data_IF_580930932804
#
_entry.id   IF_580930932804
#
_cell.length_a   1.000
_cell.length_b   1.000
_cell.length_c   1.000
_cell.angle_alpha   90.00
_cell.angle_beta   90.00
_cell.angle_gamma   90.00
#
_symmetry.space_group_name_H-M   'P 1'
#
loop_
_entity.id
_entity.type
_entity.pdbx_description
1 polymer ?
#
# COMPACT_ATOMS: atom_id res chain seq x y z
N UNK A 1 25.45 12.64 9.69
CA UNK A 1 25.74 12.16 8.39
C UNK A 1 26.94 11.28 9.18
N UNK A 2 26.95 9.72 8.77
CA UNK A 2 28.31 8.97 9.19
C UNK A 2 28.93 8.45 8.19
N UNK A 3 30.10 8.39 7.92
CA UNK A 3 30.66 7.98 6.43
C UNK A 3 31.32 7.02 6.46
N UNK A 4 31.64 6.33 5.62
CA UNK A 4 32.37 4.73 5.85
C UNK A 4 32.51 4.67 4.38
N UNK A 5 33.70 4.30 4.01
CA UNK A 5 34.57 3.66 2.99
C UNK A 5 34.49 2.32 3.21
N UNK A 6 34.16 1.46 2.33
CA UNK A 6 34.25 0.16 2.05
C UNK A 6 34.93 -0.35 0.53
N UNK A 7 35.47 -1.15 0.57
CA UNK A 7 35.95 -1.60 -0.68
C UNK A 7 34.74 -3.21 -0.77
N UNK A 8 34.87 -3.36 -2.07
CA UNK A 8 34.41 -4.69 -2.81
C UNK A 8 34.34 -5.95 -1.53
N UNK A 9 33.34 -6.37 -1.37
CA UNK A 9 33.14 -7.65 -0.60
C UNK A 9 33.20 -7.26 0.87
N UNK A 10 33.70 -5.98 1.39
CA UNK A 10 33.42 -5.78 2.97
C UNK A 10 31.93 -5.50 3.36
N UNK A 11 31.46 -5.55 4.23
CA UNK A 11 30.43 -5.72 4.97
C UNK A 11 30.08 -4.80 6.15
N UNK A 12 29.08 -4.34 6.20
CA UNK A 12 28.46 -3.04 7.62
C UNK A 12 27.14 -3.49 8.16
N UNK A 13 27.17 -3.99 9.34
CA UNK A 13 26.46 -4.44 10.40
C UNK A 13 25.95 -3.00 10.72
N UNK A 14 24.24 -2.78 11.24
CA UNK A 14 23.63 -1.81 11.38
C UNK A 14 22.74 -2.95 12.68
N UNK A 15 22.94 -2.40 14.02
CA UNK A 15 22.52 -2.80 15.69
C UNK A 15 21.86 -4.83 15.23
N UNK A 16 23.24 -5.16 14.78
CA UNK A 16 23.30 -6.59 15.09
C UNK A 16 22.25 -7.65 13.96
N UNK A 17 21.24 -6.91 13.39
CA UNK A 17 20.02 -7.21 12.44
C UNK A 17 20.11 -7.46 11.41
N UNK A 18 21.23 -6.12 10.46
CA UNK A 18 21.00 -5.87 9.34
C UNK A 18 22.54 -5.83 9.14
N UNK A 19 22.92 -6.65 7.74
CA UNK A 19 23.97 -6.83 7.49
C UNK A 19 24.49 -6.07 5.96
N UNK A 20 24.92 -4.89 5.37
CA UNK A 20 24.97 -4.52 4.06
C UNK A 20 26.13 -4.93 3.67
N UNK A 21 26.16 -5.49 2.45
CA UNK A 21 27.58 -6.15 1.77
C UNK A 21 27.47 -5.38 0.11
N UNK A 22 28.70 -4.87 0.26
CA UNK A 22 29.24 -4.14 -1.10
C UNK A 22 29.49 -5.21 -1.85
N UNK A 23 28.73 -6.06 -3.05
CA UNK A 23 29.17 -7.00 -4.03
C UNK A 23 29.33 -6.90 -5.19
N UNK A 24 29.34 -5.39 -5.87
CA UNK A 24 30.44 -4.90 -6.77
C UNK A 24 30.50 -3.53 -6.93
N UNK A 25 31.13 -2.45 -7.25
CA UNK A 25 31.36 -1.23 -7.70
C UNK A 25 31.82 -1.18 -9.28
N UNK A 26 30.29 -0.89 -10.19
CA UNK A 26 31.19 -0.60 -11.36
C UNK A 26 30.95 0.97 -12.08
N UNK A 27 32.17 2.08 -11.54
CA UNK A 27 32.25 2.97 -11.81
C UNK A 27 31.46 3.87 -10.89
N UNK A 28 30.03 4.08 -11.46
CA UNK A 28 29.42 5.49 -10.12
C UNK A 28 28.01 4.13 -9.79
N UNK A 29 27.65 2.90 -9.41
CA UNK A 29 26.82 2.28 -9.39
C UNK A 29 27.70 1.32 -8.72
N UNK A 30 27.02 1.01 -7.54
CA UNK A 30 27.20 0.30 -6.85
C UNK A 30 26.33 -1.03 -6.44
N UNK A 31 26.08 -2.13 -6.25
CA UNK A 31 25.50 -3.39 -6.44
C UNK A 31 25.79 -3.51 -4.33
N UNK A 32 24.48 -3.10 -4.00
CA UNK A 32 24.15 -3.21 -2.79
C UNK A 32 23.99 -4.43 -1.99
N UNK A 33 23.78 -5.35 -1.46
CA UNK A 33 23.15 -6.36 -1.04
C UNK A 33 22.77 -5.93 0.67
N UNK A 34 21.68 -6.04 0.91
CA UNK A 34 20.95 -6.15 2.26
C UNK A 34 20.35 -7.46 2.47
N UNK A 35 21.12 -7.53 3.82
CA UNK A 35 20.33 -8.91 4.52
C UNK A 35 20.01 -8.31 5.96
N UNK A 36 18.34 -8.87 5.70
CA UNK A 36 17.68 -8.12 7.50
C UNK A 36 16.77 -9.74 7.77
N UNK A 37 16.63 -9.39 8.74
CA UNK A 37 15.48 -10.57 9.32
C UNK A 37 14.29 -9.80 8.83
N UNK A 38 12.92 -11.02 8.66
CA UNK A 38 11.69 -10.82 7.70
C UNK A 38 10.66 -9.36 8.60
N UNK A 39 11.50 -9.22 9.67
CA UNK A 39 10.54 -7.96 10.41
C UNK A 39 10.79 -6.47 9.83
N UNK A 40 11.93 -6.31 9.31
CA UNK A 40 12.66 -4.94 8.98
C UNK A 40 12.25 -5.55 7.11
N UNK A 41 11.34 -4.22 6.81
CA UNK A 41 10.91 -4.12 5.69
C UNK A 41 11.93 -3.55 4.70
N UNK A 42 12.55 -3.34 3.53
CA UNK A 42 13.43 -3.14 2.73
C UNK A 42 12.45 -2.33 1.33
N UNK A 43 12.54 -1.29 1.48
CA UNK A 43 12.54 -0.30 0.48
C UNK A 43 13.26 0.75 -0.08
N UNK A 44 13.09 0.76 -0.86
CA UNK A 44 13.72 1.96 -2.31
C UNK A 44 13.72 3.64 -1.75
N UNK A 45 14.42 4.53 -1.55
CA UNK A 45 13.85 5.65 -0.83
C UNK A 45 12.68 6.29 -1.83
N UNK A 46 12.94 6.60 -2.63
CA UNK A 46 12.00 6.97 -3.26
C UNK A 46 10.42 6.56 -3.28
N UNK A 47 10.83 5.26 -3.46
CA UNK A 47 8.98 4.60 -3.32
C UNK A 47 8.62 4.85 -2.12
N UNK A 48 9.32 5.00 -0.78
CA UNK A 48 9.07 5.55 0.05
C UNK A 48 8.66 6.36 0.43
N UNK A 49 9.20 7.50 0.00
CA UNK A 49 8.69 9.25 -0.02
C UNK A 49 7.32 9.18 -1.29
N UNK A 50 7.25 8.02 -2.06
CA UNK A 50 6.07 8.17 -2.75
C UNK A 50 4.97 7.85 -2.13
N UNK A 51 4.87 6.91 -1.13
CA UNK A 51 4.32 6.32 -0.38
C UNK A 51 3.45 7.39 0.63
N UNK A 52 4.47 7.85 1.75
CA UNK A 52 4.63 8.76 2.26
C UNK A 52 3.53 10.20 1.88
N UNK A 53 4.11 10.55 1.10
CA UNK A 53 3.49 11.85 0.63
C UNK A 53 1.98 11.16 0.17
N UNK A 54 1.51 10.47 -0.49
CA UNK A 54 0.38 10.07 -0.97
C UNK A 54 -0.33 9.57 0.28
N UNK A 55 0.30 9.13 1.89
CA UNK A 55 -0.55 8.91 2.45
C UNK A 55 -0.72 10.12 3.44
N UNK A 56 0.08 10.93 3.33
CA UNK A 56 -0.02 12.32 4.04
C UNK A 56 -1.51 13.57 3.21
N UNK A 57 -1.33 13.11 1.98
CA UNK A 57 -2.37 13.51 1.21
C UNK A 57 -3.91 13.16 1.57
N UNK A 58 -4.11 11.62 1.73
CA UNK A 58 -5.22 11.00 1.93
C UNK A 58 -5.57 11.30 3.39
N UNK A 59 -4.61 11.36 3.87
CA UNK A 59 -4.76 11.98 5.59
C UNK A 59 -5.39 13.15 5.44
N UNK A 60 -5.46 13.90 4.93
CA UNK A 60 -5.52 15.82 4.98
C UNK A 60 -7.63 15.49 4.77
N UNK A 61 -7.89 15.76 5.60
CA UNK A 61 -9.90 15.32 5.19
C UNK A 61 -10.34 16.69 4.77
N UNK A 62 -10.54 16.89 3.62
CA UNK A 62 -11.61 17.80 2.85
C UNK A 62 -12.87 17.50 3.30
N UNK A 63 -13.56 18.09 3.94
CA UNK A 63 -14.59 17.89 4.63
C UNK A 63 -15.82 17.96 4.09
N UNK A 64 -15.56 18.61 2.70
CA UNK A 64 -16.42 18.74 1.74
C UNK A 64 -17.03 16.98 0.88
N UNK A 65 -15.61 16.35 1.15
CA UNK A 65 -15.83 15.03 0.35
C UNK A 65 -16.39 13.80 0.94
N UNK A 66 -16.52 13.76 2.13
CA UNK A 66 -16.62 12.59 2.93
C UNK A 66 -18.48 12.55 3.12
N UNK A 67 -19.62 13.89 2.91
CA UNK A 67 -21.17 13.51 3.28
C UNK A 67 -21.12 13.28 1.82
N UNK A 68 -20.63 13.22 0.90
CA UNK A 68 -20.81 12.87 -0.58
C UNK A 68 -20.68 11.39 -0.56
N UNK A 69 -19.34 10.92 -0.42
CA UNK A 69 -19.18 9.51 -0.33
C UNK A 69 -20.22 8.66 0.72
N UNK A 70 -20.52 9.13 1.94
CA UNK A 70 -21.19 8.54 2.41
C UNK A 70 -22.90 8.85 1.62
N UNK A 71 -23.10 9.62 1.22
CA UNK A 71 -24.52 9.56 0.20
C UNK A 71 -24.56 8.44 -0.46
N UNK A 72 -23.16 8.69 -1.41
CA UNK A 72 -22.78 7.20 -2.80
C UNK A 72 -23.15 6.20 -2.11
N UNK A 73 -22.34 5.91 -1.20
CA UNK A 73 -22.69 4.34 -0.84
C UNK A 73 -23.98 3.97 0.35
N UNK A 74 -25.22 4.42 0.30
CA UNK A 74 -26.29 4.76 1.27
C UNK A 74 -27.08 4.26 -0.07
N UNK A 75 -26.75 4.89 -1.32
CA UNK A 75 -27.79 4.64 -2.51
C UNK A 75 -27.18 3.30 -3.80
N UNK A 76 -25.70 2.82 -3.13
CA UNK A 76 -25.48 1.45 -3.57
C UNK A 76 -26.01 0.35 -2.82
N UNK A 77 -26.09 0.38 -1.64
CA UNK A 77 -26.86 -0.71 -0.34
C UNK A 77 -28.74 -0.91 -0.79
N UNK A 78 -29.03 0.20 -1.13
CA UNK A 78 -30.55 0.46 -1.30
C UNK A 78 -30.99 -0.07 -2.72
N UNK A 79 -29.60 0.34 -3.88
CA UNK A 79 -30.03 -0.58 -4.66
C UNK A 79 -30.42 -2.15 -5.19
N UNK A 80 -28.83 -2.58 -3.93
CA UNK A 80 -28.85 -4.30 -4.06
C UNK A 80 -30.26 -4.91 -2.88
N UNK A 81 -30.58 -3.88 -2.35
CA UNK A 81 -32.08 -4.35 -1.51
C UNK A 81 -33.00 -4.25 -2.92
N UNK A 82 -33.44 -3.21 -3.46
CA UNK A 82 -34.73 -3.23 -4.41
C UNK A 82 -34.66 -3.91 -6.16
N UNK A 83 -33.42 -4.71 -6.20
CA UNK A 83 -33.33 -5.62 -6.85
C UNK A 83 -33.85 -6.74 -6.38
N UNK A 84 -33.38 -6.96 -4.81
CA UNK A 84 -33.90 -8.25 -4.53
C UNK A 84 -35.38 -8.52 -4.25
N UNK A 85 -36.42 -7.21 -3.71
CA UNK A 85 -37.33 -7.51 -3.86
C UNK A 85 -37.81 -7.48 -4.84
N UNK A 86 -37.09 -7.06 -6.27
CA UNK A 86 -38.02 -7.07 -7.85
C UNK A 86 -37.70 -8.60 -8.22
N UNK A 87 -37.17 -9.53 -7.53
CA UNK A 87 -36.43 -10.70 -8.12
C UNK A 87 -38.08 -12.08 -7.11
N UNK A 88 -38.44 -11.30 -5.98
CA UNK A 88 -39.15 -12.05 -5.16
C UNK A 88 -40.47 -12.03 -5.48
N UNK A 89 -40.79 -10.27 -5.94
CA UNK A 89 -42.35 -10.50 -6.39
C UNK A 89 -42.57 -11.10 -7.55
N UNK A 90 -41.69 -11.58 -8.53
CA UNK A 90 -42.19 -12.44 -9.72
C UNK A 90 -42.06 -14.10 -9.34
N UNK A 91 -41.70 -14.25 -8.32
CA UNK A 91 -42.02 -15.95 -7.88
C UNK A 91 -43.34 -16.25 -7.21
N UNK A 92 -44.35 -15.36 -6.67
CA UNK A 92 -45.04 -15.03 -5.91
C UNK A 92 -46.49 -14.40 -7.29
N UNK A 93 -46.48 -14.39 -8.25
CA UNK A 93 -47.11 -14.09 -9.34
C UNK A 93 -48.17 -15.01 -10.39
N UNK A 94 -48.04 -16.04 -10.43
CA UNK A 94 -48.31 -16.80 -11.62
C UNK A 94 -48.82 -18.02 -10.57
N UNK A 95 -49.93 -18.25 -10.03
CA UNK A 95 -50.75 -19.28 -9.88
C UNK A 95 -51.91 -17.77 -9.67
N UNK A 96 -52.88 -17.35 -10.93
CA UNK A 96 -54.18 -17.46 -10.72
C UNK A 96 -54.72 -17.83 -12.12
N UNK A 97 -55.83 -19.13 -12.18
CA UNK A 97 -56.24 -19.36 -13.36
C UNK A 97 -57.07 -18.30 -14.22
#
# INVERSE_FOLDING_TARGET
>A
MLVLSRKKGESIVIQDQIELTILSVEGDTVKVGISAPPHIDIFRKEVYLSIKESNQESAAPAPANLEALMQRMKDQTKKSKKNIKKTLKCSLGTVDI
#
